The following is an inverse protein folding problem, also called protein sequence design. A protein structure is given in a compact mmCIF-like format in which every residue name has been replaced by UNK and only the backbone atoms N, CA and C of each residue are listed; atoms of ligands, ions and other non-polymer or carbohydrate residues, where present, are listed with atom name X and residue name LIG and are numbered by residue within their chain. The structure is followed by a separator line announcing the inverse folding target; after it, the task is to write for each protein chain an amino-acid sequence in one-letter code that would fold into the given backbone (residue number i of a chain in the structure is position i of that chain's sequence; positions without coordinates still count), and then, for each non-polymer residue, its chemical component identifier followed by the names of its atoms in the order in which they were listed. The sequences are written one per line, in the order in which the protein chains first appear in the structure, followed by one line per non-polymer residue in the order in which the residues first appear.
data_IF_438258321120
#
_entry.id   IF_438258321120
#
_cell.length_a   1.000
_cell.length_b   1.000
_cell.length_c   1.000
_cell.angle_alpha   90.00
_cell.angle_beta   90.00
_cell.angle_gamma   90.00
#
_symmetry.space_group_name_H-M   'P 1'
#
loop_
_entity.id
_entity.type
_entity.pdbx_description
1 polymer ?
#
# COMPACT_ATOMS: atom_id res chain seq x y z
N UNK A 1 8.52 4.02 11.54
CA UNK A 1 7.69 2.95 11.71
C UNK A 1 7.45 3.24 12.99
N UNK A 2 7.93 2.87 14.40
CA UNK A 2 7.48 2.97 15.45
C UNK A 2 6.10 4.18 16.40
N UNK A 3 6.39 5.40 15.45
CA UNK A 3 5.42 6.90 15.70
C UNK A 3 4.03 6.22 14.80
N UNK A 4 4.23 4.94 13.92
CA UNK A 4 3.03 4.53 13.15
C UNK A 4 2.42 3.13 13.76
N UNK A 5 2.78 3.31 14.86
CA UNK A 5 2.27 1.88 15.53
C UNK A 5 3.08 0.40 14.35
N UNK A 6 3.62 0.57 13.30
CA UNK A 6 4.39 -0.36 12.80
C UNK A 6 5.05 -1.02 13.44
N UNK A 7 5.13 -2.67 13.41
CA UNK A 7 5.87 -3.53 14.35
C UNK A 7 7.77 -3.45 13.64
N UNK A 8 8.69 -3.14 14.06
CA UNK A 8 10.14 -3.03 13.83
C UNK A 8 10.72 -4.42 12.75
N UNK A 9 9.98 -5.81 13.25
CA UNK A 9 10.08 -6.82 12.79
C UNK A 9 9.17 -7.17 11.15
N UNK A 10 8.18 -6.88 11.46
CA UNK A 10 7.28 -6.66 10.28
C UNK A 10 7.66 -5.79 9.15
N UNK A 11 8.11 -4.59 9.73
CA UNK A 11 8.68 -3.84 8.66
C UNK A 11 10.01 -4.18 7.94
N UNK A 12 11.03 -5.53 8.63
CA UNK A 12 11.83 -5.79 8.09
C UNK A 12 12.04 -6.54 7.33
N UNK A 13 10.88 -7.53 6.75
CA UNK A 13 10.11 -8.71 5.81
C UNK A 13 10.03 -7.50 4.38
N UNK A 14 9.53 -6.46 4.38
CA UNK A 14 8.66 -5.69 3.05
C UNK A 14 10.11 -4.64 2.65
N UNK A 15 10.51 -3.92 4.06
CA UNK A 15 11.39 -3.07 3.53
C UNK A 15 13.13 -3.30 4.20
N UNK A 16 13.63 -1.90 3.78
CA UNK A 16 14.95 -1.76 3.96
C UNK A 16 15.40 -0.24 4.74
N UNK A 17 16.48 -0.12 5.46
CA UNK A 17 17.10 0.87 5.77
C UNK A 17 17.67 1.39 4.79
N UNK A 18 17.74 2.57 4.62
CA UNK A 18 18.46 3.32 3.38
C UNK A 18 18.68 4.91 3.98
N UNK A 19 20.35 4.57 3.55
CA UNK A 19 21.28 6.15 4.25
C UNK A 19 21.39 6.66 2.89
N UNK A 20 21.08 8.62 2.95
CA UNK A 20 21.36 8.85 1.69
C UNK A 20 22.13 10.22 1.97
N UNK A 21 22.52 11.01 1.30
CA UNK A 21 23.04 12.37 1.31
C UNK A 21 22.06 13.26 0.14
N UNK A 22 21.53 14.53 0.80
CA UNK A 22 20.84 15.18 0.22
C UNK A 22 21.10 16.63 1.05
N UNK A 23 21.74 17.90 -0.12
CA UNK A 23 22.09 19.07 -0.16
C UNK A 23 23.20 19.30 1.05
N UNK A 24 24.26 18.21 1.20
CA UNK A 24 25.61 18.35 2.18
C UNK A 24 24.74 17.47 3.32
N UNK A 25 23.69 17.23 3.81
CA UNK A 25 23.06 16.63 5.04
C UNK A 25 22.73 15.23 4.68
N UNK A 26 23.13 14.45 5.59
CA UNK A 26 23.27 12.67 5.96
C UNK A 26 21.70 12.20 6.17
N UNK A 27 21.01 11.52 5.36
CA UNK A 27 19.43 11.20 6.36
C UNK A 27 19.85 9.68 6.13
N UNK A 28 18.25 8.89 6.71
CA UNK A 28 17.56 7.95 6.53
C UNK A 28 16.60 7.75 6.88
N UNK A 29 16.11 6.73 6.28
CA UNK A 29 14.59 6.13 6.26
C UNK A 29 14.22 4.59 5.91
N UNK A 30 13.50 4.66 5.82
CA UNK A 30 12.67 3.28 5.43
C UNK A 30 12.32 3.25 3.77
N UNK A 31 12.80 1.84 3.18
CA UNK A 31 12.99 1.96 1.61
C UNK A 31 11.69 0.95 1.41
N UNK A 32 11.05 0.72 0.37
CA UNK A 32 10.25 -0.06 -0.24
C UNK A 32 10.41 -0.12 -1.16
N UNK A 33 10.44 -1.68 -1.51
CA UNK A 33 10.86 -1.70 -3.27
C UNK A 33 9.85 -1.75 -4.10
N UNK A 34 9.68 -1.12 -5.41
CA UNK A 34 8.78 -1.64 -6.27
C UNK A 34 9.74 -2.08 -7.86
N UNK A 35 8.44 -2.31 -9.02
CA UNK A 35 8.63 -3.46 -9.62
C UNK A 35 9.70 -3.23 -10.39
N UNK A 36 10.44 -2.07 -10.32
CA UNK A 36 11.00 -1.53 -11.29
C UNK A 36 12.51 -1.39 -10.72
N UNK A 37 12.92 -1.86 -9.44
CA UNK A 37 14.05 -1.94 -8.78
C UNK A 37 14.44 -0.18 -7.98
N UNK A 38 13.18 0.58 -8.22
CA UNK A 38 13.09 1.48 -7.39
C UNK A 38 12.67 1.71 -5.97
N UNK A 39 13.02 2.68 -5.32
CA UNK A 39 12.73 2.00 -4.00
C UNK A 39 11.94 3.39 -3.77
N UNK A 40 10.86 3.96 -2.74
CA UNK A 40 10.13 4.34 -1.91
C UNK A 40 10.67 4.69 -0.65
N UNK A 41 10.30 5.53 -0.24
CA UNK A 41 10.93 6.47 1.16
C UNK A 41 10.35 6.86 1.67
N UNK A 42 10.50 6.68 3.14
CA UNK A 42 9.56 7.51 4.15
C UNK A 42 10.71 7.77 5.13
N UNK A 43 10.95 8.94 6.33
CA UNK A 43 11.48 8.97 7.03
C UNK A 43 10.62 10.47 7.93
N UNK A 44 10.45 10.74 9.07
CA UNK A 44 9.76 11.47 9.49
C UNK A 44 9.30 12.94 8.69
N UNK A 45 10.41 13.29 8.01
CA UNK A 45 10.23 14.49 7.58
C UNK A 45 10.45 14.65 6.01
N UNK A 46 10.39 13.21 5.34
CA UNK A 46 10.27 13.39 3.91
C UNK A 46 9.85 12.06 3.19
N UNK A 47 8.63 12.37 2.40
CA UNK A 47 8.07 11.09 1.36
C UNK A 47 9.13 11.15 -0.34
N UNK A 48 9.86 10.46 -0.59
CA UNK A 48 10.19 10.68 -2.06
C UNK A 48 10.29 9.23 -2.43
N UNK A 49 11.12 8.98 -3.95
CA UNK A 49 10.99 7.65 -4.50
C UNK A 49 13.12 7.75 -4.73
N UNK A 50 13.60 7.12 -4.21
CA UNK A 50 15.11 7.08 -5.59
C UNK A 50 14.87 6.06 -6.49
N UNK A 51 15.28 6.08 -7.98
CA UNK A 51 15.64 5.62 -9.06
C UNK A 51 13.89 5.48 -9.43
N UNK A 52 13.67 4.72 -10.51
CA UNK A 52 12.69 4.69 -11.42
C UNK A 52 11.23 4.45 -10.14
N UNK A 53 9.99 5.50 -10.48
CA UNK A 53 8.62 5.17 -9.68
C UNK A 53 8.27 4.11 -10.20
N UNK A 54 7.33 3.47 -9.69
CA UNK A 54 6.69 2.31 -10.38
C UNK A 54 5.85 1.80 -9.03
N UNK A 55 5.01 0.82 -9.66
CA UNK A 55 3.87 -0.10 -8.56
C UNK A 55 5.04 -0.84 -7.94
N UNK A 56 4.64 -1.87 -6.93
CA UNK A 56 4.77 -2.82 -6.21
C UNK A 56 3.56 -3.92 -6.23
N UNK A 57 4.04 -5.08 -6.54
CA UNK A 57 3.71 -6.18 -6.38
C UNK A 57 3.93 -7.34 -5.35
N UNK A 58 2.89 -8.26 -4.43
CA UNK A 58 3.69 -8.98 -3.84
C UNK A 58 2.55 -10.07 -3.71
N UNK A 59 2.98 -11.34 -4.30
CA UNK A 59 2.06 -12.42 -4.46
C UNK A 59 2.55 -12.97 -3.02
N UNK A 60 1.27 -13.54 -2.59
CA UNK A 60 1.22 -14.59 -1.90
C UNK A 60 2.03 -15.79 -1.35
N UNK A 61 1.15 -16.55 -2.82
CA UNK A 61 1.92 -17.26 -3.05
C UNK A 61 2.31 -17.35 -4.86
N UNK A 62 3.82 -18.14 -5.13
CA UNK A 62 4.37 -17.82 -6.68
C UNK A 62 3.57 -18.97 -6.91
N UNK A 63 2.68 -20.11 -6.91
CA UNK A 63 2.58 -21.10 -7.73
C UNK A 63 0.81 -21.41 -7.50
N UNK A 64 0.14 -20.61 -7.00
CA UNK A 64 -0.94 -20.39 -6.92
C UNK A 64 -1.52 -19.38 -6.99
N UNK A 65 -2.58 -18.95 -8.18
CA UNK A 65 -2.96 -17.83 -8.73
C UNK A 65 -4.07 -17.38 -7.52
N UNK A 66 -4.20 -16.43 -6.83
CA UNK A 66 -5.06 -16.21 -6.43
C UNK A 66 -6.64 -15.08 -6.94
N UNK A 67 -7.61 -15.12 -6.47
CA UNK A 67 -8.79 -14.92 -6.91
C UNK A 67 -9.17 -13.24 -6.64
N UNK A 68 -8.38 -13.02 -5.10
CA UNK A 68 -8.30 -11.74 -4.56
C UNK A 68 -6.79 -10.61 -4.65
N UNK A 69 -7.36 -9.60 -4.58
CA UNK A 69 -5.94 -8.88 -4.79
C UNK A 69 -6.84 -7.70 -3.90
N UNK A 70 -5.84 -7.45 -2.85
CA UNK A 70 -5.43 -5.88 -2.44
C UNK A 70 -5.16 -4.81 -2.64
N UNK A 71 -5.24 -3.31 -3.35
CA UNK A 71 -4.91 -2.63 -4.14
C UNK A 71 -4.90 -1.30 -2.53
N UNK A 72 -3.39 -0.81 -1.93
CA UNK A 72 -3.12 0.10 -1.51
C UNK A 72 -2.55 1.60 -1.82
N UNK A 73 -3.12 2.66 -1.43
CA UNK A 73 -2.02 4.21 -1.88
C UNK A 73 -0.80 3.81 -1.70
N UNK A 74 -0.41 3.89 -1.07
CA UNK A 74 0.75 4.11 0.18
C UNK A 74 1.73 3.14 0.49
N UNK A 75 2.45 2.35 0.92
CA UNK A 75 3.48 1.40 1.62
C UNK A 75 3.40 1.38 3.30
N UNK A 76 3.07 2.58 3.32
CA UNK A 76 2.28 2.48 5.21
C UNK A 76 1.31 1.49 5.43
N UNK A 77 0.19 2.16 4.23
CA UNK A 77 -1.23 1.35 4.33
C UNK A 77 -1.17 -0.29 4.23
N UNK A 78 -0.33 -0.87 3.47
CA UNK A 78 0.15 -1.73 3.25
C UNK A 78 0.47 -2.47 4.61
N UNK A 79 1.91 -1.62 5.37
CA UNK A 79 2.45 -2.17 6.17
C UNK A 79 1.12 -2.15 7.36
N UNK A 80 0.61 -1.46 7.61
CA UNK A 80 -0.43 -1.40 8.21
C UNK A 80 -1.60 -2.65 8.47
N UNK A 81 -2.09 -2.61 7.34
CA UNK A 81 -2.71 -4.20 7.06
C UNK A 81 -2.42 -5.18 6.96
N UNK A 82 -0.89 -5.64 7.14
CA UNK A 82 -0.01 -6.27 7.87
C UNK A 82 -0.23 -6.40 8.93
N UNK A 83 0.23 -5.56 10.07
CA UNK A 83 0.09 -5.38 11.08
C UNK A 83 -1.42 -5.66 11.80
N UNK A 84 -2.54 -5.25 10.82
CA UNK A 84 -3.74 -6.14 11.53
C UNK A 84 -3.83 -7.03 10.95
N UNK A 85 -3.86 -7.62 10.15
CA UNK A 85 -3.89 -8.92 9.75
C UNK A 85 -2.74 -10.30 10.90
N UNK A 86 -1.89 -10.02 11.59
CA UNK A 86 -1.04 -10.39 12.74
C UNK A 86 -1.93 -10.35 14.15
N UNK A 87 -2.69 -8.86 14.48
CA UNK A 87 -3.32 -8.96 15.11
C UNK A 87 -4.93 -10.11 15.05
N UNK A 88 -5.48 -10.24 13.89
CA UNK A 88 -6.55 -11.32 13.53
C UNK A 88 -7.26 -10.05 13.96
N UNK A 89 -7.77 -8.87 13.29
CA UNK A 89 -8.54 -8.09 12.94
C UNK A 89 -9.39 -8.52 11.95
N UNK A 90 -10.53 -8.97 12.31
CA UNK A 90 -11.75 -9.77 11.63
C UNK A 90 -12.57 -8.46 10.77
N UNK A 91 -12.58 -7.24 11.51
CA UNK A 91 -13.58 -6.30 10.86
C UNK A 91 -12.67 -5.48 9.82
N UNK A 92 -11.50 -5.28 10.19
CA UNK A 92 -10.67 -4.72 9.00
C UNK A 92 -10.09 -5.58 7.83
N UNK A 93 -9.33 -6.87 8.05
CA UNK A 93 -8.99 -7.70 6.56
C UNK A 93 -9.99 -8.12 6.03
N UNK A 94 -9.63 -8.68 5.09
CA UNK A 94 -10.22 -9.69 3.89
C UNK A 94 -10.60 -10.99 4.02
N UNK A 95 -11.29 -11.85 4.46
CA UNK A 95 -11.24 -13.00 5.11
C UNK A 95 -10.79 -14.01 4.33
N UNK A 96 -9.92 -13.71 3.05
CA UNK A 96 -9.43 -14.60 1.85
C UNK A 96 -8.16 -14.15 1.53
N UNK A 97 -6.84 -15.13 0.98
CA UNK A 97 -5.97 -15.04 0.56
C UNK A 97 -6.02 -14.21 -0.72
N UNK A 98 -5.51 -13.09 -0.62
CA UNK A 98 -4.75 -12.24 -0.98
C UNK A 98 -3.63 -11.45 -1.91
N UNK A 99 -3.23 -11.43 -3.08
CA UNK A 99 -2.40 -10.78 -3.84
C UNK A 99 -2.57 -9.22 -3.30
N UNK A 100 -1.14 -8.28 -3.62
CA UNK A 100 -1.16 -7.26 -3.18
C UNK A 100 -0.42 -6.53 -4.01
N UNK A 101 -1.20 -5.13 -4.20
CA UNK A 101 -0.28 -3.65 -5.18
C UNK A 101 -0.45 -3.20 -3.97
N UNK A 102 0.64 -2.35 -4.09
CA UNK A 102 0.98 -0.65 -3.35
C UNK A 102 1.44 0.35 -5.01
N UNK A 103 0.23 1.22 -4.93
CA UNK A 103 0.60 1.86 -6.31
C UNK A 103 1.80 3.18 -5.71
N UNK A 104 2.14 2.93 -4.71
CA UNK A 104 3.65 4.28 -4.42
C UNK A 104 3.01 5.78 -4.50
N UNK A 105 2.05 5.86 -5.75
CA UNK A 105 1.44 6.85 -6.03
C UNK A 105 -0.20 6.96 -6.54
N UNK A 106 -0.81 7.77 -6.74
CA UNK A 106 -2.03 7.56 -7.13
C UNK A 106 -1.82 7.73 -8.80
N UNK A 107 -0.71 8.58 -9.20
CA UNK A 107 0.00 8.43 -10.71
C UNK A 107 0.72 7.26 -11.22
N UNK A 108 0.55 6.40 -10.38
CA UNK A 108 1.14 5.08 -10.93
C UNK A 108 -0.24 3.71 -11.44
N UNK A 109 -1.81 4.21 -11.09
CA UNK A 109 -2.69 3.57 -11.24
C UNK A 109 -2.26 2.99 -12.53
N UNK A 110 -2.52 3.62 -13.50
CA UNK A 110 -2.03 2.66 -15.11
C UNK A 110 -1.31 1.76 -15.30
N UNK A 111 -0.02 1.93 -14.28
CA UNK A 111 0.70 0.47 -14.49
C UNK A 111 0.34 -0.69 -13.73
N UNK A 112 -1.11 -0.52 -12.81
CA UNK A 112 -1.43 -1.78 -12.00
C UNK A 112 -2.49 -1.72 -13.17
N UNK A 113 -3.66 -1.16 -13.38
CA UNK A 113 -4.80 -1.94 -14.30
C UNK A 113 -5.09 -2.84 -14.93
N UNK A 114 -3.56 -3.14 -15.95
CA UNK A 114 -3.22 -4.81 -16.53
C UNK A 114 -3.48 -5.62 -15.97
N UNK A 115 -2.53 -5.54 -14.47
CA UNK A 115 -2.63 -6.65 -13.32
C UNK A 115 -3.63 -6.72 -12.73
N UNK A 116 -4.83 -5.50 -12.27
CA UNK A 116 -6.09 -5.85 -11.68
C UNK A 116 -7.09 -6.75 -12.39
N UNK A 117 -7.04 -6.65 -13.95
CA UNK A 117 -8.25 -7.34 -14.73
C UNK A 117 -7.89 -8.52 -14.72
N UNK A 118 -7.07 -9.53 -14.02
CA UNK A 118 -6.53 -10.97 -14.06
C UNK A 118 -6.93 -11.26 -13.06
N UNK A 119 -7.93 -10.99 -11.75
CA UNK A 119 -8.54 -11.25 -10.32
C UNK A 119 -10.17 -11.01 -11.22
N UNK A 120 -10.53 -11.74 -10.10
CA UNK A 120 -12.03 -11.75 -10.12
C UNK A 120 -12.40 -10.83 -8.69
N UNK A 121 -11.96 -10.36 -7.73
CA UNK A 121 -12.43 -9.40 -6.94
C UNK A 121 -10.81 -8.73 -6.55
N UNK A 122 -11.23 -7.45 -6.44
CA UNK A 122 -10.14 -6.34 -6.53
C UNK A 122 -10.66 -5.56 -5.05
N UNK A 123 -9.91 -5.32 -4.38
CA UNK A 123 -10.13 -5.19 -2.79
C UNK A 123 -9.40 -3.26 -2.61
N UNK A 124 -10.15 -2.17 -2.63
CA UNK A 124 -9.71 -1.03 -2.90
C UNK A 124 -9.27 -0.36 -0.94
N UNK A 125 -8.21 -0.34 -0.95
CA UNK A 125 -7.90 0.37 0.18
C UNK A 125 -7.22 1.67 -0.01
N UNK A 126 -7.83 2.74 -0.70
CA UNK A 126 -7.08 3.99 -0.87
C UNK A 126 -7.33 4.98 0.09
N UNK A 127 -7.01 6.40 -0.10
CA UNK A 127 -7.19 7.08 1.66
C UNK A 127 -8.68 7.58 1.20
N UNK A 128 -9.21 8.03 2.05
CA UNK A 128 -9.75 8.88 2.21
C UNK A 128 -10.39 10.36 2.04
N UNK A 129 -9.68 10.90 0.95
CA UNK A 129 -9.64 12.12 0.24
C UNK A 129 -10.22 11.64 -1.47
N UNK A 130 -10.10 13.10 -1.79
CA UNK A 130 -10.65 13.48 -3.40
C UNK A 130 -9.52 12.92 -4.13
N UNK A 131 -8.01 12.26 -3.84
CA UNK A 131 -7.34 11.92 -4.66
C UNK A 131 -7.51 10.16 -4.93
N UNK A 132 -7.87 9.52 -3.64
CA UNK A 132 -8.16 8.30 -3.14
C UNK A 132 -9.75 7.78 -4.39
N UNK A 133 -10.81 8.88 -4.02
CA UNK A 133 -12.07 8.72 -4.66
C UNK A 133 -11.95 8.52 -6.02
N UNK A 134 -10.70 9.69 -6.46
CA UNK A 134 -10.82 9.66 -8.30
C UNK A 134 -10.36 8.40 -8.80
N UNK A 135 -9.14 8.30 -8.09
CA UNK A 135 -8.44 6.59 -8.23
C UNK A 135 -9.35 5.95 -8.20
N UNK A 136 -10.60 5.57 -7.21
CA UNK A 136 -11.50 4.54 -7.24
C UNK A 136 -12.00 4.64 -8.58
N UNK A 137 -12.69 5.75 -9.03
CA UNK A 137 -13.61 5.56 -10.25
C UNK A 137 -12.97 5.27 -11.32
N UNK A 138 -11.51 5.77 -11.17
CA UNK A 138 -10.60 5.27 -12.33
C UNK A 138 -10.40 4.33 -12.62
N UNK A 139 -9.88 3.24 -11.37
CA UNK A 139 -9.94 2.05 -11.47
C UNK A 139 -11.59 1.05 -11.78
N UNK A 140 -12.50 1.63 -11.11
CA UNK A 140 -13.39 1.21 -11.88
C UNK A 140 -14.14 0.90 -12.72
N UNK A 141 -13.98 2.70 -13.36
CA UNK A 141 -14.18 2.87 -14.55
C UNK A 141 -13.43 1.27 -15.79
N UNK A 142 -12.34 1.09 -15.56
CA UNK A 142 -11.43 -0.06 -16.08
C UNK A 142 -11.66 -1.30 -15.78
N UNK A 143 -11.80 -1.86 -14.77
CA UNK A 143 -11.95 -2.80 -13.74
C UNK A 143 -13.10 -3.36 -13.74
N UNK A 144 -14.22 -2.84 -13.91
CA UNK A 144 -15.76 -3.15 -13.71
C UNK A 144 -16.03 -3.31 -12.13
N UNK A 145 -17.85 -4.12 -12.35
CA UNK A 145 -17.88 -4.04 -10.80
C UNK A 145 -16.87 -4.79 -9.65
N UNK A 146 -15.88 -5.82 -10.05
CA UNK A 146 -15.33 -6.20 -9.43
C UNK A 146 -14.21 -5.68 -8.29
N UNK A 147 -14.44 -4.30 -8.86
CA UNK A 147 -13.60 -3.19 -7.73
C UNK A 147 -14.24 -3.18 -6.26
N UNK A 148 -14.44 -3.23 -5.05
CA UNK A 148 -15.08 -3.10 -4.27
C UNK A 148 -14.09 -1.74 -3.18
N UNK A 149 -14.96 -1.14 -2.49
CA UNK A 149 -14.55 0.26 -1.89
C UNK A 149 -13.86 -0.32 -0.57
N UNK A 150 -13.19 -0.76 -0.07
CA UNK A 150 -12.87 -1.13 1.72
C UNK A 150 -12.96 0.56 2.52
N UNK A 151 -13.06 1.53 1.81
CA UNK A 151 -12.11 3.16 2.63
C UNK A 151 -13.41 2.69 3.76
N UNK A 152 -14.50 2.26 3.78
CA UNK A 152 -15.38 2.80 4.95
C UNK A 152 -15.14 1.48 5.84
N UNK A 153 -14.00 1.10 6.01
CA UNK A 153 -13.84 0.22 7.40
C UNK A 153 -12.92 1.46 8.65
N UNK A 154 -12.60 1.98 7.63
CA UNK A 154 -11.80 3.16 8.26
C UNK A 154 -12.13 4.84 8.06
N UNK A 155 -13.79 4.44 8.26
CA UNK A 155 -13.99 5.63 8.41
C UNK A 155 -13.99 6.75 9.31
N UNK A 156 -13.33 7.85 9.13
CA UNK A 156 -12.86 8.96 10.00
C UNK A 156 -11.62 9.43 10.27
N UNK A 157 -11.05 8.56 9.81
CA UNK A 157 -9.77 8.37 9.13
C UNK A 157 -9.08 8.99 8.03
N UNK A 158 -8.42 9.05 7.44
CA UNK A 158 -8.04 9.29 6.12
C UNK A 158 -7.28 8.28 5.35
N UNK A 159 -6.67 7.39 6.33
CA UNK A 159 -6.21 6.58 5.48
C UNK A 159 -5.42 5.29 6.27
N UNK A 160 -5.24 3.96 6.36
CA UNK A 160 -5.33 2.88 7.02
C UNK A 160 -4.29 2.92 8.20
N UNK A 161 -3.41 3.74 7.79
CA UNK A 161 -2.28 3.81 8.99
C UNK A 161 -2.60 4.86 10.15
N UNK A 162 -3.25 5.77 9.84
CA UNK A 162 -3.64 6.73 10.49
C UNK A 162 -4.98 6.15 11.35
N UNK A 163 -5.44 5.13 11.22
CA UNK A 163 -6.53 4.44 11.74
C UNK A 163 -6.01 3.55 12.64
N UNK A 164 -4.41 2.79 11.70
CA UNK A 164 -3.96 1.86 13.10
C UNK A 164 -3.41 2.58 13.85
N UNK A 165 -2.48 3.86 13.50
CA UNK A 165 -2.06 4.77 14.65
C UNK A 165 -3.20 5.74 15.41
N UNK A 166 -4.28 5.73 15.40
CA UNK A 166 -5.36 6.68 15.90
C UNK A 166 -5.04 8.17 16.12
N UNK A 167 -4.24 8.50 15.01
CA UNK A 167 -4.53 9.91 14.22
C UNK A 167 -5.61 10.11 13.95
N UNK A 168 -6.18 11.42 13.78
CA UNK A 168 -6.89 12.26 13.28
C UNK A 168 -6.69 13.57 12.48
#
# INVERSE_FOLDING_TARGET
VMKRKIDIQLSRVYCCEVHYDLYNKHYFGIAFRNRKGGYEIRNPYYKGCIGHKDITVIKQNKETIQEHIIVFEGFMDFLSYQMLLTANNESLCIPYSCDYIVLNSINCLDKALGNLQSYQVVHSFLDNDDGGRRTFEAMKNVVGDSVIDESHRYKGYNDLNDFLAGTR
#
